data_IF_676436382056
#
_entry.id   IF_676436382056
#
_cell.length_a   1.000
_cell.length_b   1.000
_cell.length_c   1.000
_cell.angle_alpha   90.00
_cell.angle_beta   90.00
_cell.angle_gamma   90.00
#
_symmetry.space_group_name_H-M   'P 1'
#
loop_
_entity.id
_entity.type
_entity.pdbx_description
1 polymer ?
#
# COMPACT_ATOMS: atom_id res chain seq x y z
N UNK A 1 -1.75 -1.40 8.85
CA UNK A 1 -1.79 -1.41 7.49
C UNK A 1 -2.72 -0.79 7.08
N UNK A 2 -2.51 0.33 6.14
CA UNK A 2 -3.03 1.37 5.56
C UNK A 2 -3.78 1.01 4.08
N UNK A 3 -5.08 1.30 4.10
CA UNK A 3 -5.69 1.61 2.96
C UNK A 3 -6.21 2.33 2.09
N UNK A 4 -5.72 2.99 0.58
CA UNK A 4 -6.20 4.25 -0.22
C UNK A 4 -6.92 3.71 -1.54
N UNK A 5 -6.79 5.05 -2.25
CA UNK A 5 -7.49 4.75 -3.19
C UNK A 5 -6.55 5.35 -4.40
N UNK A 6 -6.11 5.04 -5.36
CA UNK A 6 -5.56 5.86 -6.32
C UNK A 6 -6.62 6.48 -6.98
N UNK A 7 -6.48 8.39 -7.41
CA UNK A 7 -7.13 9.36 -8.14
C UNK A 7 -6.75 9.59 -9.82
N UNK A 8 -7.14 9.09 -10.42
CA UNK A 8 -6.80 8.85 -11.82
C UNK A 8 -6.44 7.36 -12.92
N UNK A 9 -6.55 8.01 -13.93
CA UNK A 9 -6.79 6.67 -14.71
C UNK A 9 -5.47 6.09 -15.20
N UNK A 10 -4.32 5.96 -13.96
CA UNK A 10 -3.34 5.75 -14.87
C UNK A 10 -2.78 4.55 -14.11
N UNK A 11 -3.42 3.37 -13.21
CA UNK A 11 -3.17 2.65 -12.53
C UNK A 11 -3.50 1.27 -13.14
N UNK A 12 -2.13 1.58 -14.35
CA UNK A 12 -2.22 -0.04 -15.21
C UNK A 12 -1.78 -0.81 -14.40
N UNK A 13 -2.24 -2.46 -14.34
CA UNK A 13 -1.76 -3.59 -13.94
C UNK A 13 -0.22 -3.36 -14.14
N UNK A 14 0.92 -3.55 -13.28
CA UNK A 14 2.55 -4.18 -13.28
C UNK A 14 2.42 -5.73 -14.01
N UNK A 15 1.71 -6.03 -15.17
CA UNK A 15 1.55 -7.34 -15.64
C UNK A 15 2.71 -8.47 -14.92
N UNK A 16 3.96 -8.34 -14.17
CA UNK A 16 4.52 -8.86 -13.71
C UNK A 16 5.73 -8.07 -13.02
N UNK A 17 4.94 -8.37 -11.27
CA UNK A 17 6.11 -7.75 -10.23
C UNK A 17 7.47 -8.60 -9.93
N UNK A 18 8.23 -7.87 -10.00
CA UNK A 18 9.71 -8.49 -10.01
C UNK A 18 10.03 -9.48 -8.38
N UNK A 19 9.22 -8.85 -7.36
CA UNK A 19 9.55 -9.39 -5.99
C UNK A 19 8.70 -9.90 -5.48
N UNK A 20 7.71 -11.07 -6.32
CA UNK A 20 6.76 -11.99 -6.31
C UNK A 20 7.28 -13.48 -7.01
N UNK A 21 6.69 -14.83 -6.15
CA UNK A 21 5.82 -14.70 -4.72
C UNK A 21 6.72 -13.97 -3.07
N UNK A 22 6.75 -13.27 -2.59
CA UNK A 22 7.13 -13.13 -0.90
C UNK A 22 6.13 -12.36 0.09
N UNK A 23 5.80 -12.86 1.16
CA UNK A 23 5.45 -12.32 1.76
C UNK A 23 5.96 -10.22 2.05
N UNK A 24 4.41 -9.80 2.43
CA UNK A 24 5.22 -8.20 2.66
C UNK A 24 6.05 -7.93 3.50
N UNK A 25 6.89 -7.16 3.28
CA UNK A 25 7.70 -6.41 4.32
C UNK A 25 6.90 -5.04 4.60
N UNK A 26 7.72 -4.38 5.62
CA UNK A 26 7.37 -3.37 6.07
C UNK A 26 7.72 -2.31 4.82
N UNK A 27 6.56 -1.30 4.76
CA UNK A 27 6.58 -0.19 3.70
C UNK A 27 6.03 -0.20 2.79
N UNK A 28 6.43 -1.89 2.11
CA UNK A 28 5.75 -2.45 0.62
C UNK A 28 4.35 -2.61 0.04
N UNK A 29 3.92 -1.69 -0.68
CA UNK A 29 2.75 -1.23 -1.50
C UNK A 29 2.05 -2.66 -2.07
N UNK A 30 0.57 -2.88 -1.97
CA UNK A 30 0.51 -4.32 -2.70
C UNK A 30 -1.30 -3.37 -3.40
N UNK A 31 -1.89 -4.32 -3.56
CA UNK A 31 -3.16 -4.35 -4.44
C UNK A 31 -4.68 -4.70 -3.22
N UNK A 32 -5.63 -3.99 -3.04
CA UNK A 32 -6.00 -4.80 -2.22
C UNK A 32 -7.09 -5.89 -3.52
N UNK A 33 -7.27 -6.68 -2.20
CA UNK A 33 -8.13 -8.12 -2.89
C UNK A 33 -7.12 -8.76 -3.67
N UNK A 34 -5.78 -8.85 -3.97
CA UNK A 34 -5.30 -9.06 -4.48
C UNK A 34 -5.45 -9.12 -6.08
N UNK A 35 -5.99 -8.55 -6.73
CA UNK A 35 -6.47 -7.84 -8.25
C UNK A 35 -5.98 -6.24 -8.18
N UNK A 36 -5.35 -6.47 -9.65
CA UNK A 36 -4.81 -4.69 -9.57
C UNK A 36 -5.94 -3.80 -9.68
N UNK A 37 -5.57 -2.32 -8.96
CA UNK A 37 -6.92 -1.00 -8.82
C UNK A 37 -7.72 -1.12 -8.25
N UNK A 38 -8.20 -0.04 -8.02
CA UNK A 38 -7.59 1.16 -7.41
C UNK A 38 -7.23 1.43 -6.60
N UNK A 39 -7.45 -0.02 -5.68
CA UNK A 39 -7.48 0.27 -3.97
C UNK A 39 -6.74 -0.27 -3.08
N UNK A 40 -5.25 0.27 -2.80
CA UNK A 40 -3.98 -0.45 -3.05
C UNK A 40 -3.77 -0.48 -1.09
N UNK A 41 -3.04 -0.90 -0.64
CA UNK A 41 -2.63 -1.00 0.82
C UNK A 41 -1.29 -0.70 1.33
N UNK A 42 -1.00 -0.14 2.57
CA UNK A 42 0.47 -0.32 2.77
C UNK A 42 0.65 -0.79 3.93
N UNK A 43 1.80 -1.99 3.85
CA UNK A 43 1.76 -2.63 4.70
C UNK A 43 3.07 -2.05 6.06
N UNK A 44 2.49 -1.76 7.27
CA UNK A 44 3.34 -1.11 8.45
C UNK A 44 3.73 -2.04 9.66
N UNK A 45 3.51 -3.00 9.26
CA UNK A 45 4.10 -4.40 10.41
C UNK A 45 5.47 -3.94 10.87
N UNK A 46 5.80 -4.36 12.08
CA UNK A 46 7.51 -4.31 12.33
C UNK A 46 7.90 -5.73 11.98
N UNK A 47 7.10 -7.13 11.69
CA UNK A 47 7.53 -8.19 11.06
C UNK A 47 6.61 -8.52 9.82
N UNK A 48 7.17 -9.65 9.26
CA UNK A 48 6.56 -9.76 8.41
C UNK A 48 5.15 -10.46 8.30
N UNK A 49 4.01 -9.89 7.52
CA UNK A 49 2.83 -9.99 7.24
C UNK A 49 2.33 -11.37 6.82
N UNK A 50 2.92 -12.61 8.10
CA UNK A 50 2.63 -13.96 7.56
C UNK A 50 1.03 -14.41 7.73
N UNK A 51 0.63 -12.99 8.62
CA UNK A 51 -0.61 -13.41 8.52
C UNK A 51 -2.01 -13.04 7.87
N UNK A 52 -1.29 -12.68 6.32
CA UNK A 52 -2.05 -12.23 5.15
C UNK A 52 -2.22 -13.60 4.77
N UNK A 53 -0.90 -14.68 5.12
CA UNK A 53 -0.72 -16.02 3.92
C UNK A 53 0.68 -15.43 3.27
N UNK A 54 0.36 -16.02 1.95
CA UNK A 54 1.63 -15.58 1.07
C UNK A 54 0.47 -14.69 -0.31
N UNK A 55 0.23 -13.40 0.62
CA UNK A 55 -0.71 -12.52 0.15
C UNK A 55 0.02 -11.73 -1.04
N UNK A 56 -0.59 -12.10 -2.07
CA UNK A 56 -0.63 -11.68 -3.53
C UNK A 56 0.95 -11.92 -4.75
N UNK A 57 0.58 -13.61 -5.02
CA UNK A 57 1.25 -13.40 -6.52
C UNK A 57 0.94 -12.07 -7.38
N UNK A 58 1.70 -11.08 -7.38
CA UNK A 58 1.61 -10.18 -8.70
C UNK A 58 0.81 -8.83 -7.89
N UNK A 59 0.98 -9.14 -6.91
CA UNK A 59 0.15 -7.93 -6.47
C UNK A 59 0.78 -6.34 -5.25
N UNK A 60 2.21 -6.85 -5.43
CA UNK A 60 3.30 -5.88 -4.38
C UNK A 60 3.83 -5.01 -5.93
N UNK A 61 3.30 -3.75 -6.01
CA UNK A 61 3.87 -2.99 -6.68
C UNK A 61 4.79 -1.81 -6.58
N UNK A 62 4.52 -1.23 -5.25
CA UNK A 62 5.71 -0.37 -4.71
C UNK A 62 6.43 -0.69 -3.37
N UNK A 63 6.85 0.94 -3.08
CA UNK A 63 7.64 0.64 -1.90
C UNK A 63 7.35 2.41 -1.35
N UNK A 64 7.17 2.60 0.37
CA UNK A 64 7.47 3.61 0.77
C UNK A 64 8.62 4.22 0.22
N UNK A 65 8.89 5.39 -0.24
CA UNK A 65 10.40 5.69 -1.01
C UNK A 65 11.39 6.41 0.38
N UNK A 66 10.61 6.94 1.66
CA UNK A 66 11.71 7.36 2.47
C UNK A 66 11.19 6.99 4.23
N UNK A 67 11.60 6.99 5.03
CA UNK A 67 11.66 7.21 6.47
C UNK A 67 10.48 8.27 7.14
N UNK A 68 10.66 9.40 6.16
CA UNK A 68 9.74 11.00 6.41
C UNK A 68 8.26 10.07 5.52
N UNK A 69 8.00 9.48 4.80
CA UNK A 69 7.02 9.18 4.29
C UNK A 69 6.35 7.54 5.19
N UNK A 70 6.94 7.05 5.58
CA UNK A 70 6.61 6.20 6.50
C UNK A 70 6.25 6.69 7.74
N UNK A 71 6.59 7.52 9.08
CA UNK A 71 6.46 8.27 9.17
C UNK A 71 5.05 8.53 9.19
N UNK A 72 4.99 9.60 7.77
CA UNK A 72 3.78 10.15 7.69
C UNK A 72 2.44 8.78 7.52
N UNK A 73 2.81 7.79 7.08
CA UNK A 73 1.65 6.20 7.27
C UNK A 73 2.05 6.14 8.44
N UNK A 74 2.72 6.00 9.13
CA UNK A 74 2.45 5.52 10.88
C UNK A 74 1.50 6.42 11.10
N UNK A 75 1.40 7.87 10.83
CA UNK A 75 0.62 8.68 12.03
C UNK A 75 -0.93 8.79 11.46
N UNK A 76 -0.73 8.52 9.92
CA UNK A 76 -1.98 8.61 9.50
C UNK A 76 -2.85 7.10 10.29
N UNK A 77 -1.90 5.85 10.10
CA UNK A 77 -2.64 4.90 10.73
C UNK A 77 -3.31 5.19 12.40
N UNK A 78 -3.05 6.27 13.30
CA UNK A 78 -3.31 6.06 14.66
C UNK A 78 -4.26 6.89 14.17
N UNK A 79 -5.24 8.14 13.03
CA UNK A 79 -6.24 8.62 13.55
C UNK A 79 -7.38 8.06 13.61
N UNK A 80 -8.17 8.94 14.49
CA UNK A 80 -9.91 8.33 15.06
C UNK A 80 -10.11 8.24 13.52
N UNK A 81 -11.11 6.69 13.75
CA UNK A 81 -11.62 5.99 12.93
C UNK A 81 -12.77 5.73 13.65
N UNK A 82 -14.13 5.82 12.58
CA UNK A 82 -15.72 5.02 13.03
C UNK A 82 -15.46 3.45 13.39
N UNK A 83 -15.40 2.96 14.38
CA UNK A 83 -15.63 1.50 14.28
C UNK A 83 -16.48 1.17 13.30
N UNK A 84 -16.26 -0.03 12.35
CA UNK A 84 -17.25 -0.84 11.34
C UNK A 84 -17.27 -2.26 11.83
N UNK A 85 -18.13 -2.97 11.42
CA UNK A 85 -18.86 -3.98 11.65
C UNK A 85 -17.36 -5.17 11.65
N UNK A 86 -17.26 -6.09 12.36
CA UNK A 86 -16.12 -7.04 12.37
C UNK A 86 -15.81 -7.45 10.57
N UNK A 87 -14.46 -7.74 10.55
CA UNK A 87 -14.17 -8.02 8.84
C UNK A 87 -14.25 -7.07 8.24
N UNK A 88 -14.39 -5.52 8.95
CA UNK A 88 -14.60 -4.44 7.45
C UNK A 88 -13.33 -3.54 8.17
N UNK A 89 -13.27 -2.79 7.23
CA UNK A 89 -11.98 -1.81 7.14
C UNK A 89 -12.71 -1.24 7.53
N UNK A 90 -11.98 -0.13 8.69
CA UNK A 90 -11.78 1.27 8.86
C UNK A 90 -11.72 2.28 8.06
N UNK A 91 -12.24 3.02 7.54
CA UNK A 91 -11.90 4.24 6.99
C UNK A 91 -11.83 5.77 7.57
N UNK A 92 -10.99 6.38 7.61
CA UNK A 92 -10.79 7.64 7.49
C UNK A 92 -12.37 8.70 7.18
N UNK A 93 -13.05 9.34 8.72
CA UNK A 93 -14.27 9.78 8.36
C UNK A 93 -14.10 11.27 7.07
N UNK A 94 -12.85 11.63 6.86
CA UNK A 94 -12.78 12.50 5.71
C UNK A 94 -11.56 11.60 5.04
N UNK A 95 -11.54 11.64 3.62
CA UNK A 95 -10.06 11.22 2.42
C UNK A 95 -9.02 12.21 2.96
N UNK A 96 -8.03 11.78 2.82
CA UNK A 96 -6.97 12.36 2.95
C UNK A 96 -6.13 12.46 1.35
N UNK A 97 -6.34 13.96 0.87
CA UNK A 97 -5.45 14.22 -0.40
C UNK A 97 -3.86 14.11 -0.24
N UNK A 98 -3.29 12.90 -0.46
CA UNK A 98 -1.86 13.00 -1.04
C UNK A 98 -1.36 13.38 -2.04
N UNK A 99 -0.23 13.64 -2.09
CA UNK A 99 0.95 13.85 -3.45
C UNK A 99 1.53 12.61 -3.18
N UNK A 100 1.35 11.68 -4.63
CA UNK A 100 2.34 10.66 -4.97
C UNK A 100 3.57 11.23 -6.09
N UNK A 101 4.91 10.54 -5.55
CA UNK A 101 6.04 10.92 -6.97
C UNK A 101 6.32 9.75 -7.15
N UNK A 102 6.20 9.75 -8.58
CA UNK A 102 7.22 8.62 -9.05
C UNK A 102 8.99 8.52 -9.09
N UNK A 103 8.67 7.49 -8.37
CA UNK A 103 10.54 6.99 -8.64
C UNK A 103 10.66 7.27 -10.03
N UNK A 104 11.66 7.95 -10.73
CA UNK A 104 12.15 8.04 -12.01
C UNK A 104 13.10 7.81 -12.29
N UNK A 105 13.90 6.45 -12.24
CA UNK A 105 15.03 5.94 -12.74
C UNK A 105 15.49 7.14 -13.67
N UNK A 106 16.45 8.00 -13.45
CA UNK A 106 16.64 8.42 -15.08
C UNK A 106 17.63 7.64 -15.04
N UNK A 107 18.04 6.70 -16.53
CA UNK A 107 19.34 5.98 -16.82
C UNK A 107 20.65 7.30 -16.29
N UNK A 108 21.41 6.68 -15.94
CA UNK A 108 22.69 7.63 -15.81
C UNK A 108 23.17 7.92 -17.56
N UNK A 109 23.63 8.92 -18.00
CA UNK A 109 23.67 9.17 -18.96
C UNK A 109 25.57 9.02 -19.79
#
# INVERSE_FOLDING_TARGET
LIQGRLIGDRARPLRKTIRAPKVMERGEVGWAGGTPGPDFFIYLGDGPASWLGTPHEGSIFAEVADESSMETARRISLLEVKPTAEGQMHLLAKPLALGVSLWTHRPPK
#
